data_IF_306514193576
#
_entry.id   IF_306514193576
#
_cell.length_a   1.000
_cell.length_b   1.000
_cell.length_c   1.000
_cell.angle_alpha   90.00
_cell.angle_beta   90.00
_cell.angle_gamma   90.00
#
_symmetry.space_group_name_H-M   'P 1'
#
loop_
_entity.id
_entity.type
_entity.pdbx_description
1 polymer ?
#
# COMPACT_ATOMS: atom_id res chain seq x y z
N UNK A 1 22.77 -1.98 -11.01
CA UNK A 1 22.70 -3.12 -9.76
C UNK A 1 21.30 -4.17 -10.21
N UNK A 2 21.63 -5.30 -10.39
CA UNK A 2 20.49 -5.80 -10.21
C UNK A 2 20.06 -6.36 -9.44
N UNK A 3 18.54 -6.86 -9.76
CA UNK A 3 17.92 -7.46 -7.82
C UNK A 3 17.67 -8.22 -8.23
N UNK A 4 17.58 -9.57 -7.98
CA UNK A 4 17.06 -10.54 -7.99
C UNK A 4 15.83 -11.03 -7.01
N UNK A 5 15.05 -9.97 -6.48
CA UNK A 5 13.71 -9.92 -5.96
C UNK A 5 12.47 -9.51 -6.46
N UNK A 6 11.84 -9.93 -5.96
CA UNK A 6 10.03 -9.58 -6.25
C UNK A 6 9.59 -9.42 -5.12
N UNK A 7 8.56 -8.44 -5.63
CA UNK A 7 7.20 -8.57 -4.40
C UNK A 7 5.96 -8.22 -5.33
N UNK A 8 5.08 -9.26 -4.39
CA UNK A 8 4.09 -9.08 -4.93
C UNK A 8 3.09 -7.97 -4.32
N UNK A 9 2.48 -7.34 -5.15
CA UNK A 9 1.70 -5.99 -4.69
C UNK A 9 0.20 -6.05 -4.76
N UNK A 10 -0.44 -5.76 -3.43
CA UNK A 10 -1.85 -5.63 -4.47
C UNK A 10 -2.67 -4.56 -3.83
N UNK A 11 -2.93 -3.43 -4.77
CA UNK A 11 -2.76 -1.68 -5.25
C UNK A 11 -4.51 -2.07 -5.04
N UNK A 12 -4.24 -0.72 -3.96
CA UNK A 12 -5.99 -0.65 -3.70
C UNK A 12 -5.66 1.49 -3.80
N UNK A 13 -6.72 1.70 -4.50
CA UNK A 13 -7.13 3.50 -4.29
C UNK A 13 -8.65 3.84 -3.56
N UNK A 14 -8.08 5.04 -3.74
CA UNK A 14 -9.55 5.36 -2.54
C UNK A 14 -9.64 7.21 -2.70
N UNK A 15 -10.73 7.38 -2.94
CA UNK A 15 -11.01 8.58 -2.78
C UNK A 15 -12.20 9.70 -1.53
N UNK A 16 -12.26 8.15 -0.41
CA UNK A 16 -13.36 8.25 -0.48
C UNK A 16 -12.61 8.75 1.20
N UNK A 17 -13.35 9.50 2.08
CA UNK A 17 -13.26 9.93 3.64
C UNK A 17 -13.56 8.76 4.47
N UNK A 18 -15.09 8.17 3.64
CA UNK A 18 -15.38 7.16 4.92
C UNK A 18 -14.60 6.13 4.44
N UNK A 19 -13.51 5.70 3.83
CA UNK A 19 -13.10 4.70 3.59
C UNK A 19 -11.42 4.47 4.34
N UNK A 20 -10.80 5.62 4.39
CA UNK A 20 -9.92 6.00 5.30
C UNK A 20 -10.10 7.03 5.85
N UNK A 21 -9.28 7.14 7.28
CA UNK A 21 -8.73 8.42 8.20
C UNK A 21 -7.46 7.76 8.84
N UNK A 22 -7.38 9.80 8.83
CA UNK A 22 -5.97 10.14 9.14
C UNK A 22 -6.03 10.28 10.49
N UNK A 23 -4.90 10.20 11.23
CA UNK A 23 -5.07 10.24 13.04
C UNK A 23 -3.59 10.17 13.36
N UNK A 24 -2.80 11.06 13.54
CA UNK A 24 -1.13 11.63 13.78
C UNK A 24 -0.56 11.46 12.56
N UNK A 25 0.56 10.40 12.74
CA UNK A 25 1.74 9.76 11.92
C UNK A 25 1.18 8.24 10.83
N UNK A 26 -0.70 8.29 11.08
CA UNK A 26 -1.21 6.78 10.70
C UNK A 26 -2.23 7.27 9.76
N UNK A 27 -2.53 5.94 8.86
CA UNK A 27 -3.84 5.88 8.71
C UNK A 27 -4.61 4.25 8.68
N UNK A 28 -5.75 4.72 8.60
CA UNK A 28 -6.53 3.94 9.23
C UNK A 28 -7.05 3.59 8.00
N UNK A 29 -7.33 2.39 7.63
CA UNK A 29 -7.64 2.01 6.20
C UNK A 29 -9.03 0.67 6.13
N UNK A 30 -9.87 0.72 5.65
CA UNK A 30 -10.65 -0.38 6.13
C UNK A 30 -10.48 -1.40 4.73
N UNK A 31 -10.26 -2.44 4.77
CA UNK A 31 -9.68 -3.77 4.09
C UNK A 31 -11.01 -4.73 4.35
N UNK A 32 -11.31 -5.53 3.08
CA UNK A 32 -12.20 -6.27 3.16
C UNK A 32 -11.27 -7.79 3.88
N UNK A 33 -11.68 -8.72 4.55
CA UNK A 33 -11.15 -9.51 5.32
C UNK A 33 -10.26 -10.56 4.69
N UNK A 34 -11.10 -10.63 3.42
CA UNK A 34 -10.52 -11.46 2.42
C UNK A 34 -8.67 -11.48 2.14
N UNK A 35 -9.26 -9.91 1.60
CA UNK A 35 -8.10 -9.46 1.14
C UNK A 35 -6.75 -9.35 2.02
N UNK A 36 -7.20 -9.14 3.75
CA UNK A 36 -6.71 -8.69 4.76
C UNK A 36 -6.08 -10.13 4.47
N UNK A 37 -6.51 -11.27 4.95
CA UNK A 37 -5.84 -12.88 4.99
C UNK A 37 -5.03 -13.06 3.57
N UNK A 38 -5.45 -12.70 2.78
CA UNK A 38 -4.55 -13.02 1.33
C UNK A 38 -3.40 -12.43 1.51
N UNK A 39 -3.22 -10.83 1.98
CA UNK A 39 -1.94 -10.52 2.13
C UNK A 39 -1.15 -10.99 3.29
N UNK A 40 -1.84 -11.42 4.86
CA UNK A 40 -1.23 -12.08 6.01
C UNK A 40 -0.58 -14.08 5.67
N UNK A 41 -1.30 -14.54 4.54
CA UNK A 41 -0.71 -15.42 4.24
C UNK A 41 0.92 -15.68 3.84
N UNK A 42 1.75 -16.75 4.74
CA UNK A 42 2.56 -16.81 4.62
C UNK A 42 3.11 -17.70 2.95
N UNK A 43 4.55 -16.75 2.24
CA UNK A 43 4.14 -17.44 1.00
C UNK A 43 5.47 -17.46 1.10
N UNK A 44 6.71 -17.50 -0.06
CA UNK A 44 7.81 -17.68 -0.32
C UNK A 44 8.32 -16.11 -1.19
N UNK A 45 7.63 -15.59 -1.76
CA UNK A 45 7.18 -13.92 -2.29
C UNK A 45 6.73 -13.33 -1.16
N UNK A 46 7.31 -12.21 -1.09
CA UNK A 46 7.19 -11.17 0.20
C UNK A 46 6.00 -10.59 -0.56
N UNK A 47 5.04 -9.99 0.35
CA UNK A 47 4.07 -9.17 -0.44
C UNK A 47 4.08 -7.69 0.32
N UNK A 48 2.92 -6.85 -0.18
CA UNK A 48 2.61 -5.52 0.46
C UNK A 48 1.03 -5.17 -0.02
N UNK A 49 0.80 -4.13 1.01
CA UNK A 49 -0.48 -3.56 0.05
C UNK A 49 0.29 -2.53 -0.02
N UNK A 50 -0.23 -1.64 -1.23
CA UNK A 50 -0.12 -0.29 -1.64
C UNK A 50 -1.09 0.60 -2.05
N UNK A 51 -1.83 1.61 -1.22
CA UNK A 51 -2.80 2.20 -1.13
C UNK A 51 -2.45 3.60 -1.80
N UNK A 52 -2.65 3.58 -2.73
CA UNK A 52 -2.78 5.05 -3.48
C UNK A 52 -4.01 5.94 -3.04
N UNK A 53 -3.86 7.19 -2.26
CA UNK A 53 -5.05 8.33 -1.98
C UNK A 53 -5.36 9.44 -2.44
N UNK A 54 -6.44 9.36 -3.57
CA UNK A 54 -6.52 10.37 -4.56
C UNK A 54 -7.56 11.35 -3.57
N UNK A 55 -7.27 12.65 -4.43
CA UNK A 55 -8.49 13.74 -4.32
C UNK A 55 -9.70 13.55 -3.97
N UNK A 56 -10.51 13.82 -3.60
CA UNK A 56 -12.71 13.31 -3.70
C UNK A 56 -12.86 13.85 -5.09
N UNK A 57 -12.13 15.24 -5.49
CA UNK A 57 -13.01 15.73 -7.11
C UNK A 57 -11.74 14.57 -7.92
N UNK A 58 -12.68 13.97 -8.72
CA UNK A 58 -12.09 12.85 -9.86
C UNK A 58 -11.29 13.76 -10.64
N UNK A 59 -11.94 15.03 -11.25
CA UNK A 59 -11.24 16.16 -12.18
C UNK A 59 -9.77 16.59 -11.69
N UNK A 60 -9.26 16.09 -10.44
CA UNK A 60 -8.32 15.89 -10.00
C UNK A 60 -7.11 15.28 -10.29
N UNK A 61 -7.24 14.43 -10.73
CA UNK A 61 -6.50 13.53 -10.62
C UNK A 61 -5.87 13.35 -11.49
N UNK A 62 -5.74 13.76 -12.46
CA UNK A 62 -5.08 14.03 -13.79
C UNK A 62 -4.40 15.71 -13.96
N UNK A 63 -3.26 15.89 -13.86
CA UNK A 63 -3.08 17.62 -14.65
C UNK A 63 -2.26 17.53 -15.89
N UNK A 64 -2.80 17.98 -16.69
CA UNK A 64 -2.08 17.90 -18.19
C UNK A 64 -0.98 19.65 -18.29
N UNK A 65 0.18 18.98 -19.06
CA UNK A 65 0.82 20.60 -19.54
C UNK A 65 1.20 20.22 -20.56
N UNK A 66 1.97 21.00 -22.13
CA UNK A 66 2.56 20.42 -22.97
C UNK A 66 3.26 19.46 -22.47
N UNK A 67 4.54 19.74 -21.37
CA UNK A 67 5.34 18.46 -21.26
C UNK A 67 5.10 17.24 -20.12
N UNK A 68 4.26 17.83 -19.23
CA UNK A 68 3.92 16.59 -18.35
C UNK A 68 2.61 15.97 -18.40
N UNK A 69 2.28 14.72 -17.75
CA UNK A 69 1.56 14.39 -17.09
C UNK A 69 1.42 13.91 -15.89
N UNK A 70 1.06 14.53 -14.98
CA UNK A 70 0.76 14.37 -13.23
C UNK A 70 -0.47 13.72 -12.92
N UNK A 71 -0.04 12.65 -11.89
CA UNK A 71 -0.65 12.14 -11.36
C UNK A 71 -1.22 12.48 -9.92
N UNK A 72 -2.03 13.16 -9.58
CA UNK A 72 -1.87 13.72 -8.33
C UNK A 72 -2.53 12.49 -7.22
N UNK A 73 -1.83 12.53 -6.01
CA UNK A 73 -2.38 11.44 -4.44
C UNK A 73 -0.72 11.22 -4.14
N UNK A 74 -1.20 10.26 -3.24
CA UNK A 74 -0.14 9.99 -2.26
C UNK A 74 -0.20 8.49 -1.95
N UNK A 75 0.64 7.34 -2.09
CA UNK A 75 0.94 6.23 -2.00
C UNK A 75 1.50 5.92 -0.53
N UNK A 76 0.96 5.19 -0.27
CA UNK A 76 1.25 4.30 1.07
C UNK A 76 1.77 3.01 0.95
N UNK A 77 2.65 2.07 1.42
CA UNK A 77 2.63 0.87 1.64
C UNK A 77 2.60 0.39 2.72
N UNK A 78 2.16 -1.18 3.43
CA UNK A 78 1.93 -1.77 4.54
C UNK A 78 2.69 -3.21 3.89
N UNK A 79 3.55 -3.65 4.53
CA UNK A 79 3.43 -5.47 4.98
C UNK A 79 2.88 -5.88 5.67
N UNK A 80 1.32 -6.97 5.78
CA UNK A 80 0.86 -7.96 6.55
C UNK A 80 1.41 -9.57 6.91
N UNK A 81 2.33 -9.90 6.16
CA UNK A 81 3.09 -11.43 5.88
C UNK A 81 3.03 -12.01 7.38
N UNK A 82 2.73 -13.07 7.69
CA UNK A 82 2.64 -13.12 9.40
C UNK A 82 2.23 -12.77 10.44
N UNK A 83 1.29 -11.69 9.99
CA UNK A 83 0.28 -11.59 10.91
C UNK A 83 -0.78 -12.68 11.07
N UNK A 84 -1.77 -12.65 12.01
CA UNK A 84 -2.84 -13.64 12.51
C UNK A 84 -3.91 -13.29 11.44
N UNK A 85 -4.58 -14.19 10.78
CA UNK A 85 -5.91 -13.90 10.42
C UNK A 85 -6.76 -13.76 10.87
N UNK A 86 -8.13 -12.68 10.29
CA UNK A 86 -9.16 -12.13 10.65
C UNK A 86 -10.28 -13.60 10.32
N UNK A 87 -11.12 -13.76 11.31
CA UNK A 87 -12.62 -14.41 11.23
C UNK A 87 -13.58 -13.46 11.23
N UNK A 88 -13.33 -12.16 10.93
CA UNK A 88 -14.87 -10.99 10.40
C UNK A 88 -14.97 -11.14 8.74
N UNK A 89 -15.93 -11.24 8.82
CA UNK A 89 -16.42 -11.72 7.51
C UNK A 89 -16.66 -10.60 6.48
N UNK A 90 -16.61 -9.53 6.99
CA UNK A 90 -16.84 -8.24 6.10
C UNK A 90 -14.85 -7.59 5.75
N UNK A 91 -14.79 -6.43 6.33
CA UNK A 91 -13.67 -5.90 6.90
C UNK A 91 -12.45 -5.84 7.95
N UNK A 92 -11.55 -5.38 7.78
CA UNK A 92 -10.81 -5.17 8.95
C UNK A 92 -10.06 -4.27 8.66
N UNK A 93 -9.52 -3.03 9.74
CA UNK A 93 -9.30 -1.68 9.89
C UNK A 93 -8.01 -1.89 10.09
N UNK A 94 -6.88 -1.67 9.23
CA UNK A 94 -5.43 -2.11 9.17
C UNK A 94 -5.01 -0.60 9.22
N UNK A 95 -3.95 -0.42 9.98
CA UNK A 95 -3.17 1.14 10.11
C UNK A 95 -1.79 0.69 9.95
N UNK A 96 -1.76 2.03 8.91
CA UNK A 96 -0.26 2.30 7.98
C UNK A 96 -0.32 3.73 8.43
N UNK A 97 1.44 3.43 8.79
CA UNK A 97 2.30 4.59 9.11
C UNK A 97 2.50 5.29 7.98
N UNK A 98 2.11 6.81 8.41
CA UNK A 98 2.73 7.72 7.10
C UNK A 98 4.19 7.80 6.64
N UNK A 99 5.00 7.73 7.68
CA UNK A 99 6.28 7.03 6.94
C UNK A 99 6.93 5.95 6.16
N UNK A 100 5.63 5.62 5.56
CA UNK A 100 5.62 4.15 4.86
C UNK A 100 4.86 5.07 3.38
N UNK A 101 5.92 6.10 3.22
CA UNK A 101 5.38 6.23 1.54
C UNK A 101 6.04 5.25 0.75
N UNK A 102 5.29 5.18 -0.69
CA UNK A 102 5.57 4.37 -1.34
C UNK A 102 5.82 5.54 -2.80
N UNK A 103 7.39 5.49 -3.14
CA UNK A 103 7.94 6.23 -4.19
C UNK A 103 8.98 5.54 -4.87
N UNK A 104 9.53 6.00 -5.76
CA UNK A 104 11.30 5.33 -6.16
C UNK A 104 12.34 4.97 -5.49
N UNK A 105 12.48 6.09 -4.46
CA UNK A 105 13.13 5.83 -3.26
C UNK A 105 13.05 4.02 -2.42
N UNK A 106 11.55 4.55 -1.89
CA UNK A 106 11.33 3.68 -1.06
C UNK A 106 11.28 2.39 -1.94
N UNK A 107 10.42 2.07 -2.78
CA UNK A 107 10.24 0.60 -3.80
C UNK A 107 11.89 0.33 -3.61
N UNK A 108 13.05 0.76 -3.93
CA UNK A 108 14.51 0.50 -4.06
C UNK A 108 14.95 -0.20 -2.76
N UNK A 109 14.40 0.69 -2.01
CA UNK A 109 14.95 0.32 -0.47
C UNK A 109 14.10 -1.33 -0.01
N UNK A 110 13.06 -1.21 -0.62
CA UNK A 110 12.23 -2.29 -0.17
C UNK A 110 12.84 -4.03 -0.93
N UNK A 111 12.86 -3.56 -2.46
CA UNK A 111 13.43 -4.30 -2.85
C UNK A 111 15.23 -4.80 -2.65
N UNK A 112 15.55 -4.01 -1.78
CA UNK A 112 16.70 -4.66 -1.04
C UNK A 112 16.84 -5.20 0.05
N UNK A 113 15.62 -4.80 1.12
CA UNK A 113 15.54 -5.58 2.32
C UNK A 113 14.88 -7.01 1.61
N UNK A 114 14.37 -7.03 1.05
CA UNK A 114 13.45 -8.96 0.45
C UNK A 114 14.80 -9.47 0.14
N UNK A 115 15.39 -8.63 -0.66
CA UNK A 115 16.64 -9.73 -1.38
C UNK A 115 17.68 -10.10 -0.22
N UNK A 116 17.86 -9.74 0.56
CA UNK A 116 18.61 -10.43 2.14
C UNK A 116 17.45 -11.09 2.56
N UNK A 117 16.42 -11.53 2.51
CA UNK A 117 15.64 -12.42 3.17
C UNK A 117 14.88 -11.74 4.31
N UNK A 118 14.48 -10.71 4.04
CA UNK A 118 13.51 -9.65 5.00
C UNK A 118 12.04 -9.44 4.58
N UNK A 119 11.27 -9.73 5.33
CA UNK A 119 9.90 -9.55 5.21
C UNK A 119 9.25 -7.98 5.17
N UNK A 120 8.42 -7.24 4.83
CA UNK A 120 8.19 -5.95 4.59
C UNK A 120 7.35 -5.51 5.69
#
# INVERSE_FOLDING_TARGET
>A
MKFNSQISVQLKATSSPSQYSVKGNEITYKLKAKNFNDLCAASAMPSMLALLILPENSEEWVGWSEDELMLKGEMFWIGLQNQKETDNNSSVSIKIPMTNRLNCKSIIELLQRVAKGEYL
#
